data_IF_062091339950
#
_entry.id   IF_062091339950
#
_cell.length_a   1.000
_cell.length_b   1.000
_cell.length_c   1.000
_cell.angle_alpha   90.00
_cell.angle_beta   90.00
_cell.angle_gamma   90.00
#
_symmetry.space_group_name_H-M   'P 1'
#
loop_
_entity.id
_entity.type
_entity.pdbx_description
1 polymer ?
#
# COMPACT_ATOMS: atom_id res chain seq x y z
N UNK A 1 11.16 -33.10 -7.08
CA UNK A 1 9.99 -32.50 -7.80
C UNK A 1 9.61 -30.99 -7.32
N UNK A 2 9.38 -30.15 -7.97
CA UNK A 2 8.96 -28.85 -7.40
C UNK A 2 7.91 -28.80 -7.41
N UNK A 3 7.31 -28.26 -6.21
CA UNK A 3 6.10 -27.72 -5.51
C UNK A 3 5.37 -26.82 -6.60
N UNK A 4 4.65 -26.67 -7.95
CA UNK A 4 4.42 -25.27 -8.10
C UNK A 4 2.89 -25.35 -7.04
N UNK A 5 2.60 -24.16 -6.67
CA UNK A 5 1.51 -23.26 -5.60
C UNK A 5 0.53 -22.82 -6.65
N UNK A 6 -1.17 -23.08 -7.68
CA UNK A 6 -1.66 -22.06 -8.01
C UNK A 6 -2.53 -21.52 -7.22
N UNK A 7 -3.19 -20.45 -7.28
CA UNK A 7 -3.76 -19.69 -6.03
C UNK A 7 -4.97 -19.10 -7.72
N UNK A 8 -6.34 -19.61 -7.16
CA UNK A 8 -7.20 -19.45 -8.18
C UNK A 8 -8.24 -18.64 -7.27
N UNK A 9 -8.27 -17.68 -6.14
CA UNK A 9 -9.73 -17.50 -5.15
C UNK A 9 -10.72 -17.13 -6.11
N UNK A 10 -11.94 -17.02 -6.13
CA UNK A 10 -13.34 -17.07 -6.99
C UNK A 10 -13.58 -15.22 -7.12
N UNK A 11 -12.85 -14.48 -6.42
CA UNK A 11 -13.05 -13.57 -5.86
C UNK A 11 -11.67 -12.55 -6.72
N UNK A 12 -10.85 -13.06 -7.30
CA UNK A 12 -9.43 -12.84 -7.80
C UNK A 12 -9.70 -11.29 -8.40
N UNK A 13 -10.91 -10.93 -9.23
CA UNK A 13 -10.84 -9.52 -9.54
C UNK A 13 -10.88 -8.89 -8.58
N UNK A 14 -11.15 -8.98 -7.23
CA UNK A 14 -11.88 -8.10 -6.31
C UNK A 14 -10.37 -8.05 -4.95
N UNK A 15 -9.70 -8.97 -5.17
CA UNK A 15 -8.65 -8.93 -4.42
C UNK A 15 -7.45 -7.79 -4.33
N UNK A 16 -7.23 -7.11 -5.26
CA UNK A 16 -6.48 -5.87 -5.10
C UNK A 16 -7.15 -4.84 -4.12
N UNK A 17 -8.30 -4.96 -4.03
CA UNK A 17 -9.43 -4.21 -3.56
C UNK A 17 -9.31 -4.06 -2.13
N UNK A 18 -9.61 -5.90 -1.64
CA UNK A 18 -9.73 -6.56 -0.54
C UNK A 18 -8.72 -6.32 0.45
N UNK A 19 -7.50 -6.53 -0.49
CA UNK A 19 -6.01 -6.67 0.57
C UNK A 19 -5.85 -4.59 0.85
N UNK A 20 -5.75 -3.74 -0.24
CA UNK A 20 -5.85 -2.53 0.52
C UNK A 20 -7.07 -2.01 1.32
N UNK A 21 -8.55 -2.51 1.41
CA UNK A 21 -9.20 -2.04 2.22
C UNK A 21 -9.14 -2.40 3.56
N UNK A 22 -8.60 -3.95 3.76
CA UNK A 22 -7.63 -4.38 4.67
C UNK A 22 -6.82 -4.02 5.81
N UNK A 23 -6.00 -3.49 4.86
CA UNK A 23 -4.64 -2.85 5.31
C UNK A 23 -5.13 -1.63 5.65
N UNK A 24 -5.64 -0.62 4.64
CA UNK A 24 -5.97 0.45 5.66
C UNK A 24 -6.68 0.60 6.69
N UNK A 25 -7.72 -0.08 7.29
CA UNK A 25 -8.58 -0.41 8.58
C UNK A 25 -7.08 -0.86 9.33
N UNK A 26 -6.19 -2.02 9.16
CA UNK A 26 -5.50 -1.78 10.02
C UNK A 26 -4.70 -0.76 10.71
N UNK A 27 -4.26 -0.46 9.65
CA UNK A 27 -3.33 1.09 9.53
C UNK A 27 -3.28 2.05 9.75
N UNK A 28 -4.99 2.61 10.14
CA UNK A 28 -5.53 3.74 9.83
C UNK A 28 -5.06 4.69 11.36
N UNK A 29 -4.98 3.90 12.51
CA UNK A 29 -4.33 4.47 13.60
C UNK A 29 -2.49 4.99 13.63
N UNK A 30 -2.37 4.67 12.41
CA UNK A 30 -0.27 4.49 11.82
C UNK A 30 0.15 5.75 11.74
N UNK A 31 0.40 7.03 12.40
CA UNK A 31 0.76 8.27 11.73
C UNK A 31 1.80 8.08 10.84
N UNK A 32 3.09 7.39 10.86
CA UNK A 32 3.65 7.13 9.73
C UNK A 32 3.67 6.31 9.52
N UNK A 33 2.37 5.66 8.51
CA UNK A 33 2.43 5.36 7.45
C UNK A 33 1.61 6.29 6.65
N UNK A 34 0.56 7.02 6.72
CA UNK A 34 0.27 7.97 6.53
C UNK A 34 0.82 9.26 5.97
N UNK A 35 0.75 9.25 4.66
CA UNK A 35 1.39 10.58 4.19
C UNK A 35 0.31 12.03 4.66
N UNK A 36 0.96 13.05 5.52
CA UNK A 36 0.16 14.04 5.58
C UNK A 36 0.60 14.93 4.54
N UNK A 37 -1.03 15.99 5.03
CA UNK A 37 -0.65 17.21 4.07
C UNK A 37 0.37 17.85 4.43
N UNK A 38 0.89 18.27 5.54
CA UNK A 38 2.22 19.29 5.98
C UNK A 38 3.51 18.31 4.98
N UNK A 39 3.40 17.08 5.30
CA UNK A 39 4.65 16.41 5.08
C UNK A 39 4.80 16.84 2.75
N UNK A 40 3.59 16.88 2.72
CA UNK A 40 3.40 17.01 1.17
C UNK A 40 4.08 18.43 0.47
N UNK A 41 2.87 19.26 1.53
CA UNK A 41 3.67 21.09 1.88
C UNK A 41 4.81 21.15 1.59
N UNK A 42 6.00 20.10 2.36
CA UNK A 42 6.96 20.96 3.04
C UNK A 42 8.16 20.07 1.93
N UNK A 43 7.84 19.01 1.90
CA UNK A 43 8.53 17.90 0.18
C UNK A 43 8.46 18.08 -1.22
N UNK A 44 7.25 18.55 -1.26
CA UNK A 44 6.56 18.08 -2.33
C UNK A 44 6.18 16.62 -2.76
N UNK A 45 6.59 16.28 -3.99
CA UNK A 45 6.27 15.23 -4.74
C UNK A 45 7.32 13.87 -3.79
N UNK A 46 8.34 14.49 -3.33
CA UNK A 46 9.67 13.40 -2.59
C UNK A 46 8.78 13.19 -1.00
N UNK A 47 7.99 13.07 -0.38
CA UNK A 47 7.01 12.45 0.11
C UNK A 47 6.80 11.05 -0.18
N UNK A 48 6.63 10.99 -1.19
CA UNK A 48 6.74 9.07 -1.21
C UNK A 48 7.76 8.88 -1.44
N UNK A 49 8.56 8.88 -1.02
CA UNK A 49 9.80 8.63 -0.82
C UNK A 49 9.54 7.30 0.58
N UNK A 50 8.82 8.21 1.45
CA UNK A 50 8.58 7.29 2.86
C UNK A 50 7.58 6.11 2.73
N UNK A 51 6.94 6.12 1.22
CA UNK A 51 5.84 4.89 0.54
C UNK A 51 6.50 3.97 0.04
N UNK A 52 8.15 4.39 -0.11
CA UNK A 52 8.52 3.76 -1.36
C UNK A 52 9.21 4.04 -2.67
N UNK A 53 8.55 4.92 -2.60
CA UNK A 53 8.33 5.36 -4.48
C UNK A 53 10.03 5.76 -4.38
N UNK A 54 11.11 5.88 -5.12
CA UNK A 54 12.21 7.09 -5.64
C UNK A 54 11.39 7.88 -7.00
N UNK A 55 11.58 9.04 -6.13
CA UNK A 55 11.60 10.35 -6.88
C UNK A 55 12.62 10.33 -7.69
N UNK A 56 13.08 10.66 -8.74
CA UNK A 56 14.13 11.25 -9.52
C UNK A 56 14.26 12.83 -9.32
#
# INVERSE_FOLDING_TARGET
KFKIRIEDPPRRKHMVFLGGAVLADIMKDKDGFWMTRQEYEEKGIKVLEKLGVKVG
#
